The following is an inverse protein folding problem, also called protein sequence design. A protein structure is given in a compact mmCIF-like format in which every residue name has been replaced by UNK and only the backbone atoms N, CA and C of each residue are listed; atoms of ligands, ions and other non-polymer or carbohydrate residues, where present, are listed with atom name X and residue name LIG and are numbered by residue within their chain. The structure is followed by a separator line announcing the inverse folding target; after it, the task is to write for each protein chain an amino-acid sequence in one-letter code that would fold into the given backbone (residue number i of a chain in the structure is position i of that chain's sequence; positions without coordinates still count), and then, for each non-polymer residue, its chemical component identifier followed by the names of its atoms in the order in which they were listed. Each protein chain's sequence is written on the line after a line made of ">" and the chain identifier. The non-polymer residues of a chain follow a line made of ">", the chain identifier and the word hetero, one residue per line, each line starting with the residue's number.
data_IF_735133999204
#
_entry.id   IF_735133999204
#
_cell.length_a   1.000
_cell.length_b   1.000
_cell.length_c   1.000
_cell.angle_alpha   90.00
_cell.angle_beta   90.00
_cell.angle_gamma   90.00
#
_symmetry.space_group_name_H-M   'P 1'
#
loop_
_entity.id
_entity.type
_entity.pdbx_description
1 polymer ?
#
# COMPACT_ATOMS: atom_id res chain seq x y z
N UNK A 1 -7.07 3.64 -4.50
CA UNK A 1 -6.04 2.48 -3.37
C UNK A 1 -7.00 1.90 -2.71
N UNK A 2 -6.87 0.77 -2.60
CA UNK A 2 -7.83 -0.01 -1.36
C UNK A 2 -6.96 -0.19 0.06
N UNK A 3 -7.72 0.45 1.36
CA UNK A 3 -7.01 0.58 2.08
C UNK A 3 -6.87 -0.75 2.81
N UNK A 4 -6.12 -0.90 3.81
CA UNK A 4 -5.46 -2.02 4.72
C UNK A 4 -6.89 -2.52 5.43
N UNK A 5 -7.77 -1.98 5.44
CA UNK A 5 -9.31 -1.90 6.10
C UNK A 5 -9.72 -3.22 5.34
N UNK A 6 -9.54 -3.44 4.35
CA UNK A 6 -9.74 -4.42 2.86
C UNK A 6 -9.88 -6.19 4.01
N UNK A 7 -9.14 -6.23 4.81
CA UNK A 7 -8.93 -7.38 5.83
C UNK A 7 -10.19 -7.35 7.07
N UNK A 8 -10.93 -6.58 7.03
CA UNK A 8 -12.14 -6.62 7.57
C UNK A 8 -13.21 -6.11 7.36
N UNK A 9 -13.44 -6.46 5.70
CA UNK A 9 -14.28 -6.35 4.63
C UNK A 9 -15.11 -7.95 4.78
N UNK A 10 -16.34 -7.74 5.55
CA UNK A 10 -17.58 -8.76 5.74
C UNK A 10 -17.38 -10.10 4.06
N UNK A 11 -17.81 -9.24 3.09
CA UNK A 11 -17.45 -9.30 1.48
C UNK A 11 -16.60 -10.25 0.80
N UNK A 12 -15.34 -9.58 1.77
CA UNK A 12 -13.76 -10.11 0.85
C UNK A 12 -13.52 -11.44 1.88
N UNK A 13 -13.97 -11.26 3.29
CA UNK A 13 -13.30 -12.41 3.93
C UNK A 13 -14.62 -13.93 3.72
N UNK A 14 -15.69 -13.69 3.20
CA UNK A 14 -16.66 -14.30 2.51
C UNK A 14 -16.17 -15.18 1.67
N UNK A 15 -15.53 -14.08 0.16
CA UNK A 15 -14.96 -14.63 -0.54
C UNK A 15 -13.57 -15.80 -1.12
N UNK A 16 -12.89 -15.05 0.57
CA UNK A 16 -11.63 -15.87 0.92
C UNK A 16 -11.60 -16.93 1.69
N UNK A 17 -12.96 -17.16 2.03
CA UNK A 17 -13.36 -18.59 3.13
C UNK A 17 -14.47 -19.84 1.84
N UNK A 18 -14.52 -18.56 0.92
CA UNK A 18 -15.04 -20.26 -0.47
C UNK A 18 -13.80 -20.34 -1.23
N UNK A 19 -12.96 -19.58 -1.39
CA UNK A 19 -12.33 -19.61 -2.38
C UNK A 19 -10.87 -20.08 -1.77
N UNK A 20 -10.29 -20.07 -0.66
CA UNK A 20 -9.26 -20.91 -0.04
C UNK A 20 -9.64 -20.97 1.45
N UNK A 21 -10.35 -21.47 2.22
CA UNK A 21 -10.74 -21.92 3.30
C UNK A 21 -9.60 -22.01 4.69
N UNK A 22 -8.58 -22.49 4.30
CA UNK A 22 -7.26 -22.35 4.65
C UNK A 22 -6.61 -21.18 5.14
N UNK A 23 -6.72 -20.52 4.74
CA UNK A 23 -5.98 -19.04 4.90
C UNK A 23 -6.34 -18.09 5.75
N UNK A 24 -5.58 -17.94 6.80
CA UNK A 24 -6.00 -17.61 7.63
C UNK A 24 -5.33 -15.28 7.07
N UNK A 25 -6.56 -14.42 6.87
CA UNK A 25 -6.07 -13.56 6.67
C UNK A 25 -5.69 -12.75 7.29
N UNK A 26 -4.56 -12.03 7.76
CA UNK A 26 -3.65 -11.38 8.46
C UNK A 26 -4.97 -10.11 9.19
N UNK A 27 -4.57 -9.69 10.34
CA UNK A 27 -5.19 -8.68 11.10
C UNK A 27 -4.66 -7.38 9.94
N UNK A 28 -5.19 -6.01 10.00
CA UNK A 28 -4.58 -4.85 9.27
C UNK A 28 -3.44 -4.50 9.99
N UNK A 29 -3.65 -4.50 11.16
CA UNK A 29 -1.88 -3.88 11.99
C UNK A 29 -1.00 -5.12 11.28
N UNK A 30 -1.17 -6.59 11.61
CA UNK A 30 0.01 -7.51 10.81
C UNK A 30 0.17 -7.02 9.66
N UNK A 31 -0.79 -6.81 8.69
CA UNK A 31 -0.65 -6.37 7.27
C UNK A 31 0.35 -5.06 6.92
N UNK A 32 -0.15 -4.54 7.59
CA UNK A 32 0.45 -2.70 8.16
C UNK A 32 2.18 -2.69 8.32
N UNK A 33 1.88 -3.61 9.39
CA UNK A 33 3.13 -3.20 10.30
C UNK A 33 4.19 -4.42 10.62
N UNK A 34 3.75 -5.58 9.99
CA UNK A 34 4.93 -6.38 10.07
C UNK A 34 4.71 -6.55 8.42
N UNK A 35 3.81 -7.33 7.43
CA UNK A 35 4.04 -8.01 6.44
C UNK A 35 4.36 -6.88 5.35
N UNK A 36 4.05 -5.78 5.26
CA UNK A 36 4.30 -5.12 4.08
C UNK A 36 5.69 -3.65 4.08
N UNK A 37 6.55 -3.84 5.18
CA UNK A 37 8.12 -2.78 5.40
C UNK A 37 8.78 -3.46 4.67
N UNK A 38 9.10 -4.85 4.74
CA UNK A 38 9.93 -5.45 4.60
C UNK A 38 9.85 -5.25 2.58
N UNK A 39 8.55 -6.27 1.86
CA UNK A 39 8.89 -6.46 0.84
C UNK A 39 8.72 -4.42 0.07
N UNK A 40 7.87 -3.43 0.61
CA UNK A 40 8.27 -2.34 0.11
C UNK A 40 9.70 -1.38 0.48
N UNK A 41 10.23 -2.19 1.32
CA UNK A 41 11.66 -1.43 1.45
C UNK A 41 12.82 -1.83 0.12
N UNK A 42 12.19 -3.49 0.16
CA UNK A 42 12.82 -4.10 -1.41
C UNK A 42 12.50 -3.27 -2.15
N UNK A 43 11.41 -3.18 -2.69
CA UNK A 43 10.98 -2.68 -3.73
C UNK A 43 11.40 -1.31 -4.43
N UNK A 44 11.97 -0.40 -3.09
CA UNK A 44 12.08 1.46 -2.79
C UNK A 44 13.51 0.80 -3.14
N UNK A 45 14.57 0.31 -2.64
CA UNK A 45 16.25 -0.26 -2.86
C UNK A 45 16.67 -0.57 -4.09
N UNK A 46 15.24 -1.50 -4.98
CA UNK A 46 15.30 -1.66 -6.16
C UNK A 46 14.77 -1.01 -6.84
N UNK A 47 14.11 -0.04 -7.02
CA UNK A 47 13.86 1.51 -7.84
C UNK A 47 15.09 2.28 -7.97
N UNK A 48 15.79 2.66 -6.18
CA UNK A 48 16.91 3.21 -6.09
C UNK A 48 18.37 2.56 -7.11
N UNK A 49 18.22 1.82 -7.13
CA UNK A 49 19.39 0.72 -8.06
C UNK A 49 19.12 0.92 -8.91
N UNK A 50 18.02 0.96 -9.58
CA UNK A 50 17.57 1.73 -11.07
C UNK A 50 17.90 2.90 -11.41
N UNK A 51 17.49 3.93 -10.41
CA UNK A 51 17.81 5.03 -10.78
C UNK A 51 19.55 5.80 -10.70
N UNK A 52 20.21 4.83 -9.59
CA UNK A 52 21.97 5.30 -9.97
C UNK A 52 22.30 5.02 -11.16
N UNK A 53 22.07 3.66 -11.29
CA UNK A 53 22.55 3.20 -12.99
C UNK A 53 21.86 3.82 -13.86
N UNK A 54 21.43 4.97 -14.40
CA UNK A 54 20.29 5.43 -15.52
C UNK A 54 21.53 6.58 -15.76
N UNK A 55 21.65 6.58 -17.05
CA UNK A 55 22.24 7.73 -18.00
C UNK A 55 21.22 8.76 -18.33
N UNK A 56 19.81 8.61 -18.53
CA UNK A 56 19.22 9.43 -18.57
C UNK A 56 17.51 9.37 -17.64
N UNK A 57 16.67 10.21 -17.10
CA UNK A 57 15.59 10.18 -16.17
C UNK A 57 14.76 11.23 -17.31
N UNK A 58 14.18 10.83 -17.27
CA UNK A 58 12.76 11.72 -16.78
C UNK A 58 11.93 11.84 -16.21
N UNK A 59 11.22 13.24 -15.50
CA UNK A 59 10.70 13.41 -14.35
C UNK A 59 9.16 13.87 -14.94
N UNK A 60 7.97 13.33 -14.69
CA UNK A 60 6.93 13.80 -14.63
C UNK A 60 5.83 13.87 -13.55
N UNK A 61 5.77 15.84 -13.25
CA UNK A 61 4.90 15.75 -11.65
C UNK A 61 3.60 16.05 -12.35
N UNK A 62 2.70 15.62 -11.29
CA UNK A 62 0.98 15.80 -11.58
C UNK A 62 0.85 16.82 -11.02
N UNK A 63 0.23 17.82 -11.18
CA UNK A 63 -0.05 18.54 -9.67
C UNK A 63 -1.41 19.83 -10.01
N UNK A 64 -2.87 18.26 -9.25
CA UNK A 64 -4.06 18.84 -9.57
C UNK A 64 -4.22 19.58 -8.27
N UNK A 65 -5.44 20.06 -7.98
CA UNK A 65 -5.87 21.25 -6.63
C UNK A 65 -6.49 20.58 -6.45
N UNK A 66 -6.85 19.76 -5.76
CA UNK A 66 -8.26 19.62 -4.20
C UNK A 66 -9.00 20.26 -3.70
N UNK A 67 -10.44 20.43 -3.47
CA UNK A 67 -10.83 21.23 -2.67
C UNK A 67 -11.45 20.28 -1.57
N UNK A 68 -11.33 19.09 -1.31
CA UNK A 68 -11.50 18.21 -0.19
C UNK A 68 -11.25 19.28 1.28
N UNK A 69 -11.56 19.62 2.52
CA UNK A 69 -10.99 20.22 3.25
C UNK A 69 -10.33 18.89 4.15
N UNK A 70 -9.29 18.86 4.11
CA UNK A 70 -8.24 18.48 5.13
C UNK A 70 -8.43 18.73 6.96
N UNK A 71 -9.28 18.42 7.61
CA UNK A 71 -9.05 19.16 8.83
C UNK A 71 -7.87 18.74 8.94
N UNK A 72 -6.77 19.66 9.29
CA UNK A 72 -5.80 20.11 9.58
C UNK A 72 -6.03 19.54 11.42
N UNK A 73 -5.78 18.57 12.33
CA UNK A 73 -6.12 19.10 13.41
C UNK A 73 -4.46 19.17 14.06
N UNK A 74 -4.24 20.79 14.05
CA UNK A 74 -3.06 20.87 14.80
C UNK A 74 -2.94 20.66 16.17
N UNK A 75 -1.98 20.29 16.88
CA UNK A 75 -1.81 19.69 18.48
C UNK A 75 -2.02 21.21 19.16
#
# INVERSE_FOLDING_TARGET
>A
MQPFTIVEDEGFRELLEEFDPAYKLPSRKTLSNILLPEPYDEVVQKVKNLLKNSEYLTITTDTWTSTAVVKVIWP
#
